data_IF_153128190977
#
_entry.id   IF_153128190977
#
_cell.length_a   1.000
_cell.length_b   1.000
_cell.length_c   1.000
_cell.angle_alpha   90.00
_cell.angle_beta   90.00
_cell.angle_gamma   90.00
#
_symmetry.space_group_name_H-M   'P 1'
#
loop_
_entity.id
_entity.type
_entity.pdbx_description
1 polymer ?
#
# COMPACT_ATOMS: atom_id res chain seq x y z
N UNK A 1 -11.00 -4.73 36.86
CA UNK A 1 -11.16 -3.28 36.66
C UNK A 1 -11.41 -3.04 35.08
N UNK A 2 -12.90 -2.68 34.56
CA UNK A 2 -13.22 -2.71 33.17
C UNK A 2 -12.75 -1.13 32.73
N UNK A 3 -11.44 -0.81 32.10
CA UNK A 3 -11.04 0.15 31.69
C UNK A 3 -12.24 0.31 30.24
N UNK A 4 -12.57 1.71 30.36
CA UNK A 4 -13.69 2.40 29.21
C UNK A 4 -12.94 3.17 28.23
N UNK A 5 -13.30 2.53 27.11
CA UNK A 5 -12.14 2.75 26.00
C UNK A 5 -12.42 4.26 25.93
N UNK A 6 -11.35 5.21 25.58
CA UNK A 6 -11.43 6.29 25.57
C UNK A 6 -11.82 7.52 24.66
N UNK A 7 -12.42 6.66 23.61
CA UNK A 7 -12.58 7.08 22.17
C UNK A 7 -14.14 6.81 21.90
N UNK A 8 -14.71 7.28 23.10
CA UNK A 8 -16.27 7.38 22.62
C UNK A 8 -16.97 8.93 21.87
N UNK A 9 -16.70 8.37 20.23
CA UNK A 9 -17.28 10.15 19.83
C UNK A 9 -18.97 10.36 20.48
N UNK A 10 -19.07 11.53 20.72
CA UNK A 10 -20.37 12.19 20.83
C UNK A 10 -21.05 11.81 19.86
N UNK A 11 -21.94 11.53 19.97
CA UNK A 11 -23.13 11.29 18.87
C UNK A 11 -24.02 12.87 19.42
N UNK A 12 -24.79 13.34 18.95
CA UNK A 12 -25.96 14.28 19.18
C UNK A 12 -27.13 13.19 19.70
N UNK A 13 -27.97 13.54 20.36
CA UNK A 13 -29.65 12.22 20.66
C UNK A 13 -30.38 13.15 18.88
N UNK A 14 -30.84 12.13 18.31
CA UNK A 14 -32.05 12.03 17.39
C UNK A 14 -33.41 13.36 18.24
N UNK A 15 -33.66 13.74 17.53
CA UNK A 15 -35.12 14.39 17.22
C UNK A 15 -36.54 13.76 18.13
N UNK A 16 -36.51 12.63 17.99
CA UNK A 16 -37.43 11.99 18.15
C UNK A 16 -37.15 11.40 20.26
N UNK A 17 -35.65 11.10 20.52
CA UNK A 17 -35.41 11.02 21.61
C UNK A 17 -35.69 12.05 22.56
N UNK A 18 -35.01 12.99 22.33
CA UNK A 18 -34.76 14.68 22.44
C UNK A 18 -36.71 14.89 23.28
N UNK A 19 -37.54 14.98 22.09
CA UNK A 19 -39.13 15.55 22.27
C UNK A 19 -39.53 14.34 23.15
N UNK A 20 -39.25 13.12 22.66
CA UNK A 20 -40.20 12.09 24.14
C UNK A 20 -39.43 11.96 25.61
N UNK A 21 -38.72 12.20 25.60
CA UNK A 21 -37.71 12.77 27.04
C UNK A 21 -38.30 14.15 27.87
N UNK A 22 -38.47 14.92 26.69
CA UNK A 22 -38.96 16.57 27.23
C UNK A 22 -40.22 16.29 27.71
N UNK A 23 -41.07 15.27 26.67
CA UNK A 23 -42.60 14.92 26.75
C UNK A 23 -43.30 14.54 28.23
N UNK A 24 -42.23 13.30 28.15
CA UNK A 24 -42.71 12.32 29.42
C UNK A 24 -41.93 13.10 30.94
N UNK A 25 -41.01 14.47 30.49
CA UNK A 25 -40.40 14.88 31.72
C UNK A 25 -41.56 15.72 32.16
N UNK A 26 -42.14 16.68 31.15
CA UNK A 26 -43.25 17.35 31.20
C UNK A 26 -44.84 16.76 31.90
N UNK A 27 -44.76 15.50 31.98
CA UNK A 27 -45.63 14.78 32.08
C UNK A 27 -45.96 14.70 33.59
N UNK A 28 -45.10 15.20 34.69
CA UNK A 28 -44.17 14.81 35.85
C UNK A 28 -43.53 13.42 36.19
N UNK A 29 -42.93 12.90 35.37
CA UNK A 29 -42.13 11.60 35.68
C UNK A 29 -40.86 12.36 36.17
N UNK A 30 -40.07 11.81 37.45
CA UNK A 30 -38.87 11.98 37.93
C UNK A 30 -37.00 12.10 36.55
N UNK A 31 -36.93 12.98 37.01
CA UNK A 31 -35.89 13.60 36.10
C UNK A 31 -35.45 12.04 36.00
N UNK A 32 -34.57 11.33 37.11
CA UNK A 32 -33.65 10.26 37.42
C UNK A 32 -34.29 9.03 36.13
N UNK A 33 -35.77 8.75 36.72
CA UNK A 33 -36.46 8.40 35.50
C UNK A 33 -36.27 8.14 33.64
N UNK A 34 -36.66 9.58 33.75
CA UNK A 34 -36.09 9.99 32.23
C UNK A 34 -35.22 10.00 31.70
N UNK A 35 -33.76 10.02 32.47
CA UNK A 35 -32.46 10.31 32.03
C UNK A 35 -32.04 8.66 31.32
N UNK A 36 -32.49 8.05 32.98
CA UNK A 36 -32.22 5.88 32.61
C UNK A 36 -32.82 5.70 31.30
N UNK A 37 -34.29 6.02 30.91
CA UNK A 37 -34.94 5.53 29.85
C UNK A 37 -34.29 6.13 28.33
N UNK A 38 -33.83 6.87 28.51
CA UNK A 38 -33.39 7.98 26.96
C UNK A 38 -32.12 7.70 27.15
N UNK A 39 -31.04 7.47 28.15
CA UNK A 39 -29.94 7.46 28.10
C UNK A 39 -29.37 9.41 27.63
N UNK A 40 -29.51 10.00 28.64
CA UNK A 40 -29.31 11.25 28.42
C UNK A 40 -29.20 11.95 29.44
N UNK A 41 -28.37 12.66 29.73
CA UNK A 41 -27.55 13.52 31.16
C UNK A 41 -28.74 14.71 31.72
N UNK A 42 -28.86 14.69 33.07
CA UNK A 42 -29.70 15.62 33.31
C UNK A 42 -29.60 17.25 32.66
N UNK A 43 -28.15 17.45 32.28
CA UNK A 43 -27.77 18.64 32.24
C UNK A 43 -28.58 18.93 30.68
N UNK A 44 -28.11 18.15 29.89
CA UNK A 44 -29.16 17.94 28.41
C UNK A 44 -30.95 17.91 28.13
N UNK A 45 -31.27 17.18 29.56
CA UNK A 45 -33.21 17.11 29.39
C UNK A 45 -32.95 18.88 30.05
N UNK A 46 -32.86 18.72 30.82
CA UNK A 46 -32.98 20.33 31.44
C UNK A 46 -32.45 21.43 30.72
N UNK A 47 -32.05 21.73 29.40
CA UNK A 47 -30.89 22.32 28.28
C UNK A 47 -32.71 22.31 27.20
N UNK A 48 -32.80 21.18 27.10
CA UNK A 48 -33.72 21.24 25.55
C UNK A 48 -35.58 21.46 26.56
N UNK A 49 -35.52 21.37 27.69
CA UNK A 49 -36.88 21.41 28.84
C UNK A 49 -37.38 23.34 28.61
N UNK A 50 -35.94 23.86 28.36
CA UNK A 50 -35.82 25.75 28.35
C UNK A 50 -36.10 25.71 27.12
N UNK A 51 -36.13 24.51 26.19
CA UNK A 51 -36.25 25.44 24.54
C UNK A 51 -37.57 24.85 24.10
N UNK A 52 -38.10 24.15 24.70
CA UNK A 52 -39.50 23.07 24.26
C UNK A 52 -40.59 24.15 24.80
N UNK A 53 -41.07 24.54 23.32
CA UNK A 53 -42.83 25.27 23.47
C UNK A 53 -43.71 24.62 23.34
N UNK A 54 -43.39 23.09 23.26
CA UNK A 54 -44.66 22.15 22.96
C UNK A 54 -44.48 21.84 21.51
N UNK A 55 -43.73 22.00 20.77
CA UNK A 55 -43.58 21.75 19.35
C UNK A 55 -42.04 20.44 19.27
N UNK A 56 -42.57 19.74 18.81
CA UNK A 56 -40.84 18.82 18.13
C UNK A 56 -39.86 20.04 17.15
N UNK A 57 -40.17 20.80 16.86
CA UNK A 57 -39.40 21.67 16.03
C UNK A 57 -38.53 22.65 16.95
N UNK A 58 -38.96 23.04 17.89
CA UNK A 58 -38.00 23.58 19.01
C UNK A 58 -36.86 23.12 19.65
N UNK A 59 -36.88 21.79 19.45
CA UNK A 59 -35.87 20.75 19.91
C UNK A 59 -34.84 20.76 18.77
N UNK A 60 -35.07 21.21 17.30
CA UNK A 60 -34.15 20.83 16.43
C UNK A 60 -32.62 21.60 17.01
N UNK A 61 -31.65 21.16 16.46
CA UNK A 61 -30.41 21.89 16.79
C UNK A 61 -30.00 22.96 15.67
N UNK A 62 -29.59 24.48 16.22
CA UNK A 62 -29.69 25.63 15.51
C UNK A 62 -28.00 25.13 14.87
N UNK A 63 -27.76 25.26 14.04
CA UNK A 63 -26.29 25.83 13.39
C UNK A 63 -25.20 27.12 14.53
N UNK A 64 -24.04 25.94 14.64
CA UNK A 64 -23.39 26.51 15.57
C UNK A 64 -22.30 27.74 14.44
N UNK A 65 -22.95 27.24 12.96
CA UNK A 65 -21.79 28.39 11.88
C UNK A 65 -21.98 29.76 12.23
N UNK A 66 -21.01 30.60 12.51
CA UNK A 66 -20.78 32.12 12.47
C UNK A 66 -21.73 32.60 11.21
N UNK A 67 -22.75 33.84 11.75
CA UNK A 67 -23.32 34.21 10.36
C UNK A 67 -23.01 35.40 10.31
N UNK A 68 -21.48 35.64 10.61
CA UNK A 68 -20.89 37.07 9.98
C UNK A 68 -19.39 35.93 9.02
N UNK A 69 -19.21 36.94 7.91
CA UNK A 69 -18.06 36.19 6.99
C UNK A 69 -16.51 36.30 8.28
N UNK A 70 -15.70 34.83 8.43
CA UNK A 70 -15.09 35.09 8.90
C UNK A 70 -13.64 36.05 8.86
N UNK A 71 -13.13 36.76 9.57
CA UNK A 71 -12.73 38.15 9.15
C UNK A 71 -11.34 37.87 8.44
N UNK A 72 -10.60 36.75 8.15
CA UNK A 72 -9.62 36.60 7.09
C UNK A 72 -10.18 35.40 6.43
N UNK A 73 -11.82 35.66 5.70
CA UNK A 73 -12.50 35.21 4.42
C UNK A 73 -11.58 36.04 2.99
N UNK A 74 -11.75 35.81 2.24
CA UNK A 74 -11.43 36.26 0.74
C UNK A 74 -12.44 37.39 0.74
N UNK A 75 -12.08 38.83 0.09
CA UNK A 75 -12.37 39.36 -0.15
C UNK A 75 -13.82 39.67 -1.46
N UNK A 76 -14.61 39.90 -1.76
CA UNK A 76 -15.56 39.77 -2.97
C UNK A 76 -15.02 40.17 -3.95
N UNK A 77 -13.82 41.60 -4.12
CA UNK A 77 -12.79 41.43 -4.76
C UNK A 77 -11.94 40.61 -5.41
N UNK A 78 -11.19 40.10 -4.35
CA UNK A 78 -10.08 38.59 -4.60
C UNK A 78 -10.51 37.98 -5.27
N UNK A 79 -11.99 37.37 -4.86
CA UNK A 79 -12.57 36.05 -5.62
C UNK A 79 -12.77 36.81 -6.99
N UNK A 80 -13.14 37.89 -7.21
CA UNK A 80 -13.00 38.55 -8.96
C UNK A 80 -12.05 38.65 -9.62
N UNK A 81 -10.65 38.47 -8.59
CA UNK A 81 -9.77 38.40 -9.79
C UNK A 81 -9.36 36.99 -9.90
N UNK A 82 -9.63 36.23 -8.75
CA UNK A 82 -8.94 34.70 -9.17
C UNK A 82 -9.83 34.12 -10.25
N UNK A 83 -11.39 34.67 -10.29
CA UNK A 83 -12.06 34.30 -11.33
C UNK A 83 -11.90 34.82 -12.71
N UNK A 84 -11.44 36.05 -12.66
CA UNK A 84 -11.20 36.69 -13.97
C UNK A 84 -9.96 35.90 -14.53
N UNK A 85 -8.83 35.70 -13.91
CA UNK A 85 -7.19 35.35 -14.39
C UNK A 85 -7.67 33.95 -14.45
N UNK A 86 -8.11 32.85 -14.10
CA UNK A 86 -8.56 31.69 -14.47
C UNK A 86 -9.89 31.63 -15.36
N UNK A 87 -10.24 32.57 -15.71
CA UNK A 87 -11.57 32.63 -17.05
C UNK A 87 -10.37 32.84 -18.48
N UNK A 88 -9.57 34.05 -18.12
CA UNK A 88 -8.36 34.56 -19.40
C UNK A 88 -7.69 33.18 -19.18
N UNK A 89 -7.35 32.44 -18.42
CA UNK A 89 -6.05 31.50 -18.75
C UNK A 89 -6.52 29.89 -18.23
N UNK A 90 -7.09 28.98 -18.54
CA UNK A 90 -8.04 28.09 -18.08
C UNK A 90 -7.26 27.19 -17.87
N UNK A 91 -6.00 27.18 -18.38
CA UNK A 91 -4.76 26.17 -18.56
C UNK A 91 -3.58 26.52 -16.96
N UNK A 92 -3.86 27.73 -16.76
CA UNK A 92 -2.67 28.38 -15.95
C UNK A 92 -2.96 27.61 -14.45
N UNK A 93 -1.68 27.63 -14.29
CA UNK A 93 -1.46 26.23 -13.25
C UNK A 93 -1.40 27.41 -11.78
N UNK A 94 -1.71 26.83 -10.19
CA UNK A 94 -1.79 26.99 -9.15
C UNK A 94 -0.86 28.37 -8.82
N UNK A 95 1.01 27.99 -8.80
CA UNK A 95 1.73 28.98 -8.72
C UNK A 95 1.32 29.71 -9.78
N UNK A 96 1.58 29.56 -10.88
CA UNK A 96 1.43 31.13 -11.57
C UNK A 96 0.35 31.87 -11.34
N UNK A 97 -0.81 31.71 -11.39
CA UNK A 97 -1.83 32.22 -10.68
C UNK A 97 -1.50 32.90 -9.28
N UNK A 98 -0.96 32.36 -8.25
CA UNK A 98 -0.48 32.98 -7.38
C UNK A 98 0.57 34.45 -7.28
N UNK A 99 1.48 33.74 -8.35
CA UNK A 99 2.57 34.66 -8.46
C UNK A 99 1.96 36.19 -9.12
N UNK A 100 0.81 35.72 -9.89
CA UNK A 100 0.27 36.69 -10.97
C UNK A 100 -0.73 37.51 -10.04
N UNK A 101 -1.29 37.11 -8.84
CA UNK A 101 -1.86 37.76 -7.73
C UNK A 101 -1.39 38.52 -6.92
N UNK A 102 -0.13 38.15 -6.38
CA UNK A 102 0.84 38.52 -5.92
C UNK A 102 1.41 39.73 -6.23
N UNK A 103 1.73 39.61 -7.66
CA UNK A 103 2.64 40.67 -8.38
C UNK A 103 1.96 41.90 -8.75
N UNK A 104 0.36 41.46 -9.89
CA UNK A 104 -0.29 42.42 -10.21
C UNK A 104 -1.35 43.08 -9.71
N UNK A 105 -1.99 42.02 -8.03
CA UNK A 105 -3.01 42.90 -7.34
C UNK A 105 -2.44 43.09 -6.21
N UNK A 106 -1.53 42.30 -5.29
CA UNK A 106 -1.02 42.69 -4.31
C UNK A 106 -2.11 41.67 -3.36
N UNK A 107 -2.01 40.44 -3.35
CA UNK A 107 -2.90 39.40 -3.04
C UNK A 107 -1.53 38.96 -1.89
N UNK A 108 -2.04 39.52 -0.75
CA UNK A 108 -1.06 38.67 0.92
C UNK A 108 -1.78 37.70 1.35
N UNK A 109 -2.66 36.52 0.97
CA UNK A 109 -2.62 35.48 1.24
C UNK A 109 -2.31 34.19 1.00
N UNK A 110 -1.55 33.45 1.93
CA UNK A 110 -1.03 32.13 1.98
C UNK A 110 -1.68 31.54 0.82
N UNK A 111 -0.70 30.73 -0.04
CA UNK A 111 -1.36 29.87 -1.04
C UNK A 111 -1.86 28.64 -1.25
N UNK A 112 -2.23 28.30 -0.02
CA UNK A 112 -2.95 27.19 0.78
C UNK A 112 -4.57 27.99 0.59
N UNK A 113 -4.34 28.87 0.84
CA UNK A 113 -5.96 30.01 1.15
C UNK A 113 -6.25 30.24 -0.17
N UNK A 114 -5.55 30.32 -1.16
CA UNK A 114 -6.05 30.25 -2.85
C UNK A 114 -6.30 29.36 -2.92
N UNK A 115 -5.67 27.60 -2.47
CA UNK A 115 -6.04 26.53 -3.05
C UNK A 115 -7.71 26.27 -2.84
N UNK A 116 -7.56 26.68 -1.25
CA UNK A 116 -9.04 26.12 -1.10
C UNK A 116 -9.93 27.15 -1.56
N UNK A 117 -10.06 28.24 -2.02
CA UNK A 117 -10.86 28.77 -2.54
C UNK A 117 -11.01 28.39 -4.26
N UNK A 118 -10.31 27.91 -4.90
CA UNK A 118 -10.65 27.47 -6.17
C UNK A 118 -11.08 26.28 -6.11
N UNK A 119 -10.53 25.29 -5.01
CA UNK A 119 -11.80 24.14 -5.17
C UNK A 119 -12.99 24.60 -4.24
N UNK A 120 -13.27 25.37 -3.39
CA UNK A 120 -14.44 25.35 -2.95
C UNK A 120 -15.57 25.94 -4.59
N UNK A 121 -14.94 26.80 -5.44
CA UNK A 121 -15.59 27.52 -6.73
C UNK A 121 -15.74 26.47 -7.11
N UNK A 122 -14.90 25.39 -7.47
CA UNK A 122 -14.98 24.44 -8.51
C UNK A 122 -14.28 24.95 -9.85
N UNK A 123 -13.55 26.11 -9.37
CA UNK A 123 -13.11 26.12 -10.55
C UNK A 123 -11.48 25.57 -11.00
N UNK A 124 -12.03 24.34 -11.89
CA UNK A 124 -11.13 23.33 -11.75
C UNK A 124 -10.12 23.95 -13.27
N UNK A 125 -9.12 24.00 -12.63
CA UNK A 125 -8.24 24.31 -13.46
C UNK A 125 -7.92 22.59 -14.36
N UNK A 126 -8.17 22.93 -15.40
CA UNK A 126 -7.96 21.82 -16.53
C UNK A 126 -7.46 21.22 -16.18
N UNK A 127 -6.71 19.84 -15.68
CA UNK A 127 -6.09 18.84 -15.73
C UNK A 127 -6.51 17.58 -16.21
N UNK A 128 -6.11 18.09 -17.63
CA UNK A 128 -5.89 17.44 -18.48
C UNK A 128 -5.99 15.54 -18.00
N UNK A 129 -7.34 15.29 -18.00
CA UNK A 129 -7.52 14.10 -17.28
C UNK A 129 -7.40 12.56 -18.20
N UNK A 130 -5.71 12.37 -18.26
CA UNK A 130 -4.93 11.39 -19.04
C UNK A 130 -6.13 10.33 -18.54
N UNK A 131 -6.12 9.62 -19.28
CA UNK A 131 -6.81 8.15 -19.13
C UNK A 131 -6.27 7.52 -18.15
N UNK A 132 -6.70 7.32 -17.17
CA UNK A 132 -6.18 6.13 -16.19
C UNK A 132 -5.52 4.96 -17.00
N UNK A 133 -4.28 4.74 -17.26
CA UNK A 133 -4.15 3.50 -17.60
C UNK A 133 -4.56 2.63 -17.09
N UNK A 134 -5.32 1.68 -17.22
CA UNK A 134 -5.40 0.30 -16.64
C UNK A 134 -4.70 -1.04 -16.92
N UNK A 135 -3.74 -0.76 -16.10
CA UNK A 135 -3.37 -2.00 -16.48
C UNK A 135 -3.86 -3.63 -16.77
N UNK A 136 -3.17 -4.25 -17.61
CA UNK A 136 -3.78 -5.66 -18.08
C UNK A 136 -3.48 -6.09 -16.94
N UNK A 137 -5.20 -7.23 -16.29
CA UNK A 137 -4.46 -8.32 -15.05
C UNK A 137 -3.63 -9.07 -15.33
N UNK A 138 -2.63 -8.82 -14.48
CA UNK A 138 -1.72 -10.35 -14.33
C UNK A 138 -2.07 -11.55 -14.27
N UNK A 139 -1.77 -12.50 -15.19
CA UNK A 139 -2.25 -13.88 -15.22
C UNK A 139 -1.00 -14.60 -14.50
N UNK A 140 -1.71 -14.79 -13.66
CA UNK A 140 -0.33 -16.10 -12.62
C UNK A 140 -0.96 -17.57 -12.70
N UNK A 141 0.47 -18.11 -13.36
CA UNK A 141 0.05 -19.44 -13.40
C UNK A 141 -0.32 -20.34 -12.66
N UNK A 142 -1.12 -21.32 -12.98
CA UNK A 142 -2.12 -21.86 -12.01
C UNK A 142 -1.56 -23.04 -11.73
N UNK A 143 -0.54 -23.66 -12.24
CA UNK A 143 0.20 -25.04 -11.89
C UNK A 143 1.95 -24.65 -11.34
N UNK A 144 3.04 -25.63 -10.28
CA UNK A 144 4.01 -24.98 -10.50
C UNK A 144 4.70 -25.08 -11.22
N UNK A 145 6.21 -24.86 -11.09
CA UNK A 145 6.96 -25.05 -12.29
C UNK A 145 6.85 -24.32 -13.41
N UNK A 146 5.76 -23.92 -13.42
CA UNK A 146 5.29 -23.03 -15.03
C UNK A 146 6.13 -21.66 -15.16
N UNK A 147 6.29 -20.86 -13.80
CA UNK A 147 7.19 -19.58 -13.92
C UNK A 147 7.79 -19.52 -12.70
N UNK A 148 9.02 -19.24 -12.56
CA UNK A 148 9.56 -18.59 -11.43
C UNK A 148 10.22 -17.12 -12.07
N UNK A 149 9.88 -16.09 -11.30
CA UNK A 149 10.47 -14.93 -10.74
C UNK A 149 11.61 -14.89 -9.97
N UNK A 150 13.12 -14.60 -10.47
CA UNK A 150 14.29 -14.58 -9.89
C UNK A 150 14.84 -12.96 -10.23
N UNK A 151 15.27 -12.73 -8.80
CA UNK A 151 16.25 -10.97 -9.21
C UNK A 151 17.33 -11.51 -7.63
N UNK A 152 18.32 -10.66 -7.87
CA UNK A 152 19.20 -10.38 -6.86
C UNK A 152 19.22 -8.94 -5.93
N UNK A 153 19.41 -9.09 -4.52
CA UNK A 153 19.33 -7.33 -3.85
C UNK A 153 20.67 -7.65 -3.18
N UNK A 154 21.11 -6.30 -2.69
CA UNK A 154 22.55 -6.18 -1.62
C UNK A 154 21.56 -6.88 -0.37
N UNK A 155 22.74 -7.32 0.08
CA UNK A 155 22.51 -7.45 1.97
C UNK A 155 22.86 -6.16 2.54
N UNK A 156 21.90 -5.49 3.22
CA UNK A 156 22.72 -4.58 3.54
C UNK A 156 23.51 -4.55 4.82
N UNK A 157 24.52 -3.45 4.44
CA UNK A 157 26.56 -3.42 4.66
C UNK A 157 25.76 -3.40 6.66
N UNK A 158 24.86 -3.00 7.75
CA UNK A 158 24.63 -2.98 8.86
C UNK A 158 24.16 -4.00 9.11
N UNK A 159 24.16 -4.85 8.39
CA UNK A 159 23.75 -6.29 8.96
C UNK A 159 25.04 -6.88 9.10
N UNK A 160 26.18 -6.46 8.68
CA UNK A 160 27.24 -7.35 8.73
C UNK A 160 28.55 -6.47 9.54
N UNK A 161 28.94 -7.55 11.11
CA UNK A 161 29.39 -6.78 11.80
C UNK A 161 31.04 -7.06 11.69
N UNK A 162 31.41 -7.82 10.93
CA UNK A 162 32.48 -7.60 10.25
C UNK A 162 33.41 -6.48 9.94
N UNK A 163 34.99 -6.32 9.68
CA UNK A 163 35.36 -4.97 9.31
C UNK A 163 36.11 -4.62 7.80
N UNK A 164 35.61 -5.68 7.28
CA UNK A 164 36.34 -5.69 5.86
C UNK A 164 35.92 -5.00 4.61
N UNK A 165 34.61 -4.13 4.97
CA UNK A 165 33.85 -3.64 3.65
C UNK A 165 33.22 -5.08 2.54
N UNK A 166 33.32 -6.25 2.94
CA UNK A 166 32.60 -7.23 2.32
C UNK A 166 31.48 -6.96 2.01
N UNK A 167 31.09 -7.13 0.90
CA UNK A 167 29.65 -6.89 0.12
C UNK A 167 28.90 -8.72 0.26
N UNK A 168 27.83 -8.34 0.34
CA UNK A 168 27.17 -9.73 0.25
C UNK A 168 25.88 -9.55 -0.89
N UNK A 169 25.17 -10.94 -2.01
CA UNK A 169 24.17 -10.48 -2.10
C UNK A 169 23.27 -11.82 -2.04
N UNK A 170 22.00 -11.47 -1.71
CA UNK A 170 20.63 -12.69 -1.89
C UNK A 170 20.07 -12.73 -2.75
N UNK A 171 20.68 -13.93 -3.66
CA UNK A 171 19.63 -14.32 -4.71
C UNK A 171 18.19 -14.70 -4.62
N UNK A 172 17.51 -14.67 -5.23
CA UNK A 172 15.67 -14.74 -4.89
C UNK A 172 15.09 -15.57 -5.93
N UNK A 173 14.76 -16.42 -5.88
CA UNK A 173 13.81 -17.16 -6.42
C UNK A 173 12.50 -17.59 -5.96
N UNK A 174 11.39 -17.19 -6.80
CA UNK A 174 10.35 -17.32 -6.44
C UNK A 174 9.22 -18.23 -7.54
N UNK A 175 8.66 -19.69 -7.19
CA UNK A 175 7.53 -19.69 -7.52
C UNK A 175 6.33 -18.36 -8.22
N UNK A 176 5.75 -18.70 -9.17
CA UNK A 176 4.65 -17.57 -9.04
C UNK A 176 3.20 -18.32 -9.15
N UNK A 177 3.00 -19.69 -8.98
CA UNK A 177 1.55 -20.07 -8.66
C UNK A 177 1.68 -20.56 -6.55
N UNK A 178 2.76 -21.10 -6.20
CA UNK A 178 3.00 -21.60 -5.24
C UNK A 178 3.36 -20.27 -4.02
N UNK A 179 3.98 -19.28 -4.70
CA UNK A 179 4.88 -18.21 -3.81
C UNK A 179 5.80 -18.89 -2.84
N UNK A 180 6.03 -20.00 -3.17
CA UNK A 180 6.77 -20.80 -2.28
C UNK A 180 8.90 -20.19 -3.16
N UNK A 181 9.47 -19.81 -2.08
CA UNK A 181 10.75 -18.94 -2.71
C UNK A 181 11.92 -20.08 -2.37
N UNK A 182 12.82 -19.35 -3.25
CA UNK A 182 14.39 -20.09 -2.58
C UNK A 182 15.41 -18.81 -2.29
N UNK A 183 15.96 -18.80 -1.39
CA UNK A 183 17.04 -17.95 -1.14
C UNK A 183 18.22 -18.36 -0.82
N UNK A 184 19.36 -17.61 -1.82
CA UNK A 184 21.02 -18.03 -0.99
C UNK A 184 21.90 -16.77 -1.26
N UNK A 185 23.11 -16.73 -0.40
CA UNK A 185 23.63 -15.60 -0.10
C UNK A 185 25.02 -16.08 -0.91
N UNK A 186 25.27 -15.00 -1.60
CA UNK A 186 26.86 -15.03 -2.21
C UNK A 186 27.61 -13.89 -2.03
N UNK A 187 29.26 -13.88 -2.12
CA UNK A 187 30.26 -12.67 -2.43
C UNK A 187 30.16 -12.18 -3.42
N UNK A 188 29.59 -12.68 -4.53
CA UNK A 188 29.38 -11.39 -5.28
C UNK A 188 27.95 -11.63 -6.28
N UNK A 189 28.16 -10.75 -7.43
CA UNK A 189 26.83 -10.61 -7.97
C UNK A 189 27.40 -11.03 -9.66
N UNK A 190 27.69 -12.32 -10.14
CA UNK A 190 28.12 -12.85 -11.12
C UNK A 190 27.58 -14.10 -11.47
N UNK A 191 27.47 -13.99 -13.15
CA UNK A 191 26.55 -14.86 -13.84
C UNK A 191 26.96 -16.51 -13.45
N UNK A 192 28.25 -16.49 -12.89
CA UNK A 192 28.59 -17.79 -12.10
C UNK A 192 28.02 -18.04 -11.09
N UNK A 193 27.80 -17.28 -9.87
CA UNK A 193 26.78 -17.11 -8.72
C UNK A 193 25.02 -17.34 -9.08
N UNK A 194 24.65 -17.30 -10.31
CA UNK A 194 23.38 -16.95 -11.25
C UNK A 194 23.27 -18.51 -11.21
N UNK A 195 24.57 -19.15 -12.46
CA UNK A 195 24.11 -21.00 -12.44
C UNK A 195 24.05 -21.47 -11.44
N UNK A 196 24.65 -21.61 -10.37
CA UNK A 196 24.86 -22.23 -9.49
C UNK A 196 23.45 -22.04 -8.58
N UNK A 197 23.00 -20.39 -8.61
CA UNK A 197 21.62 -20.55 -7.94
C UNK A 197 21.03 -21.36 -8.45
N UNK A 198 20.60 -21.15 -9.62
CA UNK A 198 19.41 -21.65 -10.44
C UNK A 198 19.44 -23.34 -10.34
N UNK A 199 20.78 -24.27 -10.35
CA UNK A 199 21.12 -25.31 -9.80
C UNK A 199 20.55 -25.90 -8.33
N UNK A 200 20.90 -25.08 -7.11
CA UNK A 200 20.45 -25.15 -6.06
C UNK A 200 18.56 -25.00 -5.83
N UNK A 201 18.41 -23.49 -6.98
CA UNK A 201 16.84 -23.99 -6.53
C UNK A 201 16.05 -24.49 -7.18
N UNK A 202 16.41 -25.52 -8.72
CA UNK A 202 16.16 -26.68 -8.66
C UNK A 202 16.33 -28.08 -7.97
N UNK A 203 17.25 -28.20 -7.28
CA UNK A 203 17.34 -29.10 -6.28
C UNK A 203 16.50 -29.00 -4.87
N UNK A 204 16.55 -27.41 -4.54
CA UNK A 204 15.76 -27.18 -3.52
C UNK A 204 14.10 -27.46 -3.76
N UNK A 205 13.77 -27.16 -5.14
CA UNK A 205 11.99 -27.48 -5.53
C UNK A 205 11.79 -28.75 -5.55
N UNK A 206 13.00 -29.41 -6.05
CA UNK A 206 12.74 -31.17 -6.81
C UNK A 206 11.90 -30.96 -8.07
N UNK A 207 11.98 -29.41 -8.64
CA UNK A 207 11.76 -29.41 -10.04
C UNK A 207 11.94 -28.25 -10.35
N UNK A 208 12.24 -28.30 -12.17
CA UNK A 208 12.61 -27.47 -12.61
C UNK A 208 11.54 -26.60 -13.13
N UNK A 209 11.34 -25.26 -13.84
CA UNK A 209 10.60 -24.09 -14.01
C UNK A 209 10.53 -24.70 -15.67
N UNK A 210 9.49 -24.28 -16.63
CA UNK A 210 9.33 -23.77 -18.01
C UNK A 210 9.73 -22.55 -18.30
N UNK A 211 9.76 -21.67 -17.69
CA UNK A 211 10.07 -20.23 -17.59
C UNK A 211 10.42 -19.47 -16.22
N UNK A 212 12.09 -19.08 -16.79
CA UNK A 212 12.90 -18.29 -15.68
C UNK A 212 12.47 -16.56 -16.05
N UNK A 213 12.26 -15.54 -15.20
CA UNK A 213 12.03 -14.38 -15.78
C UNK A 213 12.85 -13.74 -14.34
N UNK A 214 14.08 -12.73 -15.41
CA UNK A 214 14.39 -11.85 -14.59
C UNK A 214 14.06 -10.44 -14.74
N UNK A 215 15.02 -9.46 -14.39
CA UNK A 215 15.14 -8.42 -14.82
C UNK A 215 16.30 -7.95 -16.10
N UNK A 216 16.99 -7.11 -16.44
CA UNK A 216 18.35 -7.15 -17.38
C UNK A 216 19.28 -6.65 -16.85
N UNK A 217 19.41 -7.13 -15.56
CA UNK A 217 20.85 -6.89 -14.73
C UNK A 217 22.34 -7.76 -15.40
N UNK A 218 23.37 -7.20 -15.45
CA UNK A 218 24.49 -8.30 -16.39
C UNK A 218 24.82 -9.50 -15.78
N UNK A 219 24.70 -9.79 -14.76
CA UNK A 219 24.57 -11.30 -13.96
C UNK A 219 23.47 -12.06 -14.74
N UNK A 220 22.47 -11.79 -15.71
CA UNK A 220 21.17 -12.83 -16.25
C UNK A 220 21.54 -12.51 -17.53
N UNK A 221 21.79 -11.20 -18.31
CA UNK A 221 21.83 -10.71 -19.46
C UNK A 221 23.25 -9.98 -19.89
N UNK A 222 23.91 -10.15 -21.11
CA UNK A 222 24.51 -9.37 -21.52
C UNK A 222 24.16 -7.31 -22.04
N UNK A 223 24.70 -6.44 -21.24
CA UNK A 223 24.23 -5.17 -21.68
C UNK A 223 24.51 -4.69 -22.68
N UNK A 224 25.23 -5.15 -23.68
CA UNK A 224 25.52 -4.64 -24.77
C UNK A 224 25.19 -5.55 -26.04
N UNK A 225 25.46 -4.98 -27.25
CA UNK A 225 25.06 -5.30 -28.38
C UNK A 225 26.55 -6.52 -28.81
N UNK A 226 26.39 -7.27 -27.92
CA UNK A 226 27.20 -8.56 -28.28
C UNK A 226 26.48 -9.41 -29.15
N UNK A 227 27.33 -10.27 -29.72
CA UNK A 227 26.99 -11.59 -30.66
C UNK A 227 26.90 -12.90 -29.72
N UNK A 228 27.67 -12.78 -28.25
CA UNK A 228 28.08 -13.51 -27.66
C UNK A 228 27.03 -14.26 -26.56
N UNK A 229 26.67 -15.42 -26.26
CA UNK A 229 25.24 -15.76 -25.68
C UNK A 229 25.53 -16.09 -24.51
N UNK A 230 24.70 -15.35 -23.45
CA UNK A 230 24.93 -15.24 -21.74
C UNK A 230 24.48 -16.63 -21.55
N UNK A 231 25.94 -17.23 -20.67
CA UNK A 231 26.15 -18.70 -20.03
C UNK A 231 24.67 -19.00 -19.12
N UNK A 232 23.97 -18.04 -18.48
CA UNK A 232 22.46 -18.08 -18.28
C UNK A 232 21.34 -18.70 -19.43
N UNK A 233 21.80 -18.50 -20.43
CA UNK A 233 20.80 -18.70 -21.41
C UNK A 233 21.62 -19.92 -21.98
N UNK A 234 22.40 -20.39 -21.63
CA UNK A 234 22.90 -21.50 -22.22
C UNK A 234 22.64 -23.01 -21.33
N UNK A 235 22.66 -22.30 -19.95
CA UNK A 235 21.78 -23.23 -18.80
C UNK A 235 20.85 -23.46 -19.57
N UNK A 236 20.22 -22.32 -19.30
CA UNK A 236 18.28 -22.73 -19.53
C UNK A 236 18.62 -23.69 -20.79
N UNK A 237 18.94 -23.65 -22.42
CA UNK A 237 18.82 -24.45 -23.25
C UNK A 237 19.47 -25.51 -22.98
N UNK A 238 20.00 -25.87 -22.13
CA UNK A 238 20.41 -27.20 -21.81
C UNK A 238 19.43 -27.75 -20.70
N UNK A 239 18.95 -27.16 -20.18
CA UNK A 239 17.64 -27.82 -18.99
C UNK A 239 16.47 -27.85 -19.53
N UNK A 240 16.07 -27.13 -20.97
CA UNK A 240 15.03 -26.89 -21.71
C UNK A 240 13.52 -25.81 -20.80
N UNK A 241 14.75 -24.95 -20.39
CA UNK A 241 13.92 -23.52 -19.39
C UNK A 241 13.93 -22.65 -20.46
N UNK A 242 12.53 -21.84 -20.71
CA UNK A 242 12.78 -20.92 -21.51
C UNK A 242 13.53 -19.51 -20.63
N UNK A 243 14.52 -18.86 -20.77
CA UNK A 243 14.66 -17.67 -19.90
C UNK A 243 13.96 -16.23 -20.94
N UNK A 244 13.58 -15.88 -19.90
CA UNK A 244 12.55 -14.37 -19.91
C UNK A 244 12.62 -13.03 -19.38
N UNK A 245 13.53 -11.94 -20.04
CA UNK A 245 13.60 -10.70 -19.53
C UNK A 245 12.35 -9.92 -20.01
N UNK A 246 12.39 -9.05 -18.22
CA UNK A 246 11.25 -7.78 -18.04
C UNK A 246 11.63 -7.23 -19.75
N UNK A 247 10.79 -6.44 -19.64
CA UNK A 247 10.80 -5.15 -20.54
C UNK A 247 10.99 -4.31 -19.80
N UNK A 248 12.35 -3.20 -20.44
CA UNK A 248 12.20 -2.82 -19.65
C UNK A 248 11.60 -0.87 -19.50
N UNK A 249 11.30 -0.30 -18.40
CA UNK A 249 10.64 0.25 -17.61
C UNK A 249 9.08 -0.06 -17.10
N UNK A 250 9.38 -1.56 -17.36
CA UNK A 250 7.97 -2.66 -16.68
C UNK A 250 8.18 -3.09 -15.45
N UNK A 251 8.35 -2.62 -14.40
CA UNK A 251 9.41 -3.50 -12.81
C UNK A 251 7.57 -3.95 -12.36
N UNK A 252 6.17 -4.25 -12.86
CA UNK A 252 5.45 -4.92 -12.36
C UNK A 252 5.95 -6.22 -13.02
N UNK A 253 6.42 -6.95 -14.24
CA UNK A 253 6.86 -8.55 -14.74
C UNK A 253 7.63 -8.75 -13.28
N UNK A 254 8.36 -8.46 -12.55
CA UNK A 254 8.81 -9.06 -11.83
C UNK A 254 8.46 -8.55 -10.01
N UNK A 255 7.13 -7.86 -9.69
CA UNK A 255 6.74 -7.78 -8.76
C UNK A 255 6.80 -8.00 -7.95
N UNK A 256 6.32 -9.83 -7.86
CA UNK A 256 6.56 -11.06 -6.68
C UNK A 256 7.85 -11.31 -6.07
N UNK A 257 9.04 -11.38 -6.45
CA UNK A 257 10.35 -11.24 -5.91
C UNK A 257 10.43 -10.03 -5.18
N UNK A 258 9.93 -8.77 -6.29
CA UNK A 258 10.43 -7.43 -5.55
C UNK A 258 9.69 -7.35 -4.14
N UNK A 259 8.47 -7.59 -4.54
CA UNK A 259 7.83 -7.83 -3.22
C UNK A 259 7.96 -8.59 -2.19
N UNK A 260 9.05 -9.68 -2.47
CA UNK A 260 9.45 -10.54 -1.12
C UNK A 260 10.92 -9.90 -0.73
N UNK A 261 11.63 -9.54 -1.35
CA UNK A 261 13.18 -8.16 -0.96
C UNK A 261 12.11 -7.53 -0.13
N UNK A 262 11.19 -6.50 -0.26
CA UNK A 262 10.35 -5.60 0.57
C UNK A 262 10.31 -6.53 2.34
N UNK A 263 9.77 -7.28 2.05
CA UNK A 263 9.34 -8.60 3.32
C UNK A 263 10.18 -8.84 4.14
N UNK A 264 11.45 -9.07 3.40
CA UNK A 264 13.01 -9.67 3.94
C UNK A 264 13.63 -8.43 4.78
N UNK A 265 13.39 -7.08 3.96
CA UNK A 265 13.90 -5.78 4.74
C UNK A 265 13.38 -5.59 5.84
N UNK A 266 11.97 -6.03 5.99
CA UNK A 266 10.96 -5.60 7.19
C UNK A 266 11.21 -6.76 8.64
N UNK A 267 11.67 -7.94 7.94
CA UNK A 267 11.29 -9.17 8.76
C UNK A 267 12.24 -9.95 9.61
N UNK A 268 13.51 -9.40 8.15
CA UNK A 268 14.72 -10.17 8.40
C UNK A 268 16.11 -9.26 8.42
N UNK A 269 16.39 -8.96 7.06
CA UNK A 269 17.55 -7.51 7.30
C UNK A 269 17.48 -6.58 8.24
N UNK A 270 16.23 -6.07 9.05
CA UNK A 270 15.99 -5.18 10.28
C UNK A 270 16.27 -5.63 11.47
N UNK A 271 16.62 -6.94 11.54
CA UNK A 271 16.76 -7.89 12.95
C UNK A 271 18.02 -8.16 12.92
N UNK A 272 18.67 -8.09 11.76
CA UNK A 272 19.95 -9.14 11.16
C UNK A 272 20.95 -9.11 11.77
N UNK A 273 21.68 -9.23 12.44
CA UNK A 273 23.41 -9.32 12.73
C UNK A 273 24.54 -10.43 12.28
N UNK A 274 25.60 -10.65 11.84
CA UNK A 274 25.99 -11.23 10.94
C UNK A 274 27.45 -11.67 10.76
N UNK A 275 28.47 -12.63 11.71
CA UNK A 275 29.72 -12.44 11.71
C UNK A 275 30.54 -13.14 10.58
N UNK A 276 29.84 -13.77 9.58
CA UNK A 276 30.81 -14.33 8.66
C UNK A 276 29.79 -15.04 7.50
N UNK A 277 30.01 -15.63 6.78
CA UNK A 277 29.50 -16.01 5.56
C UNK A 277 28.92 -17.01 5.56
N UNK A 278 29.05 -18.04 6.40
CA UNK A 278 28.54 -19.02 7.51
C UNK A 278 27.36 -18.76 8.49
N UNK A 279 27.66 -17.57 8.85
CA UNK A 279 26.40 -16.85 10.08
C UNK A 279 25.40 -16.70 9.08
N UNK A 280 26.11 -15.90 7.99
CA UNK A 280 24.49 -15.49 7.16
C UNK A 280 24.09 -16.63 6.71
N UNK A 281 24.63 -17.56 5.53
CA UNK A 281 23.98 -19.02 5.51
C UNK A 281 23.16 -19.39 6.33
N UNK A 282 23.65 -19.43 7.55
CA UNK A 282 22.55 -20.28 8.72
C UNK A 282 21.04 -19.32 9.14
N UNK A 283 21.77 -18.58 9.17
CA UNK A 283 20.11 -17.12 9.65
C UNK A 283 19.31 -17.22 8.51
N UNK A 284 20.02 -17.37 7.06
CA UNK A 284 18.77 -16.81 5.92
C UNK A 284 18.28 -18.53 5.71
N UNK A 285 18.92 -19.61 5.58
CA UNK A 285 18.20 -21.06 6.06
C UNK A 285 17.17 -21.05 7.04
N UNK A 286 17.22 -20.79 8.06
CA UNK A 286 16.51 -20.67 9.07
C UNK A 286 15.15 -19.70 8.75
N UNK A 287 14.92 -18.32 8.43
CA UNK A 287 14.48 -17.42 8.10
C UNK A 287 13.68 -18.39 6.44
N UNK A 288 14.15 -18.56 5.78
CA UNK A 288 13.63 -19.18 4.41
C UNK A 288 12.40 -20.31 4.90
N UNK A 289 12.88 -21.10 5.37
CA UNK A 289 12.07 -22.08 6.44
C UNK A 289 10.77 -21.28 6.92
N UNK A 290 11.34 -20.38 7.87
CA UNK A 290 10.00 -19.71 8.36
C UNK A 290 8.84 -18.97 7.52
N UNK A 291 9.59 -17.92 6.51
CA UNK A 291 9.12 -17.71 5.53
C UNK A 291 8.06 -18.02 4.78
N UNK A 292 8.29 -19.44 4.20
CA UNK A 292 7.57 -20.05 3.24
C UNK A 292 6.68 -20.78 3.95
N UNK A 293 6.42 -20.61 5.59
CA UNK A 293 5.55 -21.42 6.36
C UNK A 293 4.89 -19.89 6.91
N UNK A 294 4.61 -18.79 6.47
CA UNK A 294 3.75 -18.01 6.81
C UNK A 294 2.39 -18.23 5.82
N UNK A 295 1.39 -17.73 6.50
CA UNK A 295 -0.03 -17.59 5.58
C UNK A 295 -0.05 -16.25 5.26
N UNK A 296 -0.79 -16.59 3.37
CA UNK A 296 -0.74 -15.48 2.92
C UNK A 296 -2.09 -14.97 2.47
N UNK A 297 -2.40 -14.01 2.20
CA UNK A 297 -3.81 -14.04 2.02
C UNK A 297 -4.68 -14.23 0.54
N UNK A 298 -3.11 -13.56 -0.15
CA UNK A 298 -3.26 -14.10 -1.68
C UNK A 298 -3.64 -15.42 -2.44
N UNK A 299 -2.81 -16.29 -0.86
CA UNK A 299 -3.36 -17.98 -0.83
C UNK A 299 -4.70 -17.94 -0.56
N UNK A 300 -5.49 -17.57 -0.19
CA UNK A 300 -6.54 -17.92 1.01
C UNK A 300 -6.24 -18.04 2.17
N UNK A 301 -5.04 -17.67 3.05
CA UNK A 301 -4.11 -17.61 4.06
C UNK A 301 -3.86 -19.29 4.15
N UNK A 302 -2.99 -20.09 2.88
CA UNK A 302 -2.55 -21.01 3.08
C UNK A 302 -1.01 -20.20 3.32
N UNK A 303 -0.18 -21.15 3.63
CA UNK A 303 1.43 -21.16 3.64
C UNK A 303 1.67 -21.45 2.06
N UNK A 304 2.76 -20.95 1.42
CA UNK A 304 3.42 -21.41 0.08
C UNK A 304 3.84 -22.64 0.29
N UNK A 305 3.88 -23.47 1.16
CA UNK A 305 4.24 -24.80 1.38
C UNK A 305 2.74 -25.28 1.10
N UNK A 306 1.98 -25.30 1.83
CA UNK A 306 0.65 -25.85 1.58
C UNK A 306 -0.29 -25.60 0.55
N UNK A 307 0.05 -24.72 -0.19
CA UNK A 307 0.11 -24.15 -1.38
C UNK A 307 0.46 -25.22 -2.77
N UNK A 308 2.02 -25.22 -2.24
CA UNK A 308 2.59 -26.05 -3.14
C UNK A 308 2.12 -27.70 -3.42
N UNK A 309 2.01 -28.04 -2.20
CA UNK A 309 0.97 -29.37 -1.78
C UNK A 309 0.10 -29.16 -2.22
N UNK A 310 -0.88 -28.54 -2.20
CA UNK A 310 -2.31 -28.51 -2.95
C UNK A 310 -2.20 -28.76 -4.49
N UNK A 311 -1.71 -27.53 -5.24
CA UNK A 311 -1.32 -27.89 -6.33
C UNK A 311 -0.58 -28.96 -6.98
N UNK A 312 0.90 -29.87 -6.08
CA UNK A 312 0.92 -31.17 -6.67
C UNK A 312 -0.04 -32.41 -6.50
N UNK A 313 -1.30 -32.11 -5.41
CA UNK A 313 -2.29 -32.75 -5.47
C UNK A 313 -3.11 -32.78 -6.28
N UNK A 314 -3.48 -31.25 -6.65
CA UNK A 314 -4.38 -31.26 -7.70
C UNK A 314 -3.88 -31.71 -9.54
N UNK A 315 -2.78 -31.92 -9.77
CA UNK A 315 -1.47 -32.06 -10.86
C UNK A 315 -2.07 -33.38 -11.20
N UNK A 316 -1.99 -34.66 -9.76
CA UNK A 316 -1.95 -36.10 -9.71
C UNK A 316 -3.61 -36.52 -9.81
N UNK A 317 -4.27 -35.78 -9.59
CA UNK A 317 -5.94 -36.33 -9.40
C UNK A 317 -6.46 -36.42 -10.64
N UNK A 318 -6.94 -37.83 -10.85
CA UNK A 318 -7.68 -38.54 -11.85
C UNK A 318 -8.45 -37.35 -12.49
N UNK A 319 -8.44 -37.16 -14.13
CA UNK A 319 -9.79 -36.26 -14.53
C UNK A 319 -10.98 -36.65 -14.36
N UNK A 320 -11.71 -36.61 -13.42
CA UNK A 320 -13.14 -37.06 -12.93
C UNK A 320 -13.95 -36.66 -14.09
N UNK A 321 -14.51 -37.39 -15.31
CA UNK A 321 -14.97 -37.47 -16.20
C UNK A 321 -16.39 -36.79 -16.09
#
# INVERSE_FOLDING_TARGET
>A
MNTIPQNIRYYPHDLNTKFYAVRLYSKGYSLSLVCRRYHVSKSSLLRWMKKFDGTKESLIDKSHRPFSKHPNAHTDEEIKWIKDYTKRNPHITLPELYGKLRTEKGYSRHACSLFRIIRKMNLSVDKQKHEKYIPKKYDTPKMIGIKWQMDVKYVPKECYVGNDGEKFYQYTVIDEASRERFIYPYKEQSTYSTIDFVKRAIVYFGYKPQIIQTDNGSEFTHTSNTKRIHPLDILCEELKITHKLIKPRTPRHNGKVERSHRNDQQRFYSYLSFYSYDDLLKQMKAYLKRSNNIPMQVLNWMTPIEKREQLKSDANAPLSN
#
